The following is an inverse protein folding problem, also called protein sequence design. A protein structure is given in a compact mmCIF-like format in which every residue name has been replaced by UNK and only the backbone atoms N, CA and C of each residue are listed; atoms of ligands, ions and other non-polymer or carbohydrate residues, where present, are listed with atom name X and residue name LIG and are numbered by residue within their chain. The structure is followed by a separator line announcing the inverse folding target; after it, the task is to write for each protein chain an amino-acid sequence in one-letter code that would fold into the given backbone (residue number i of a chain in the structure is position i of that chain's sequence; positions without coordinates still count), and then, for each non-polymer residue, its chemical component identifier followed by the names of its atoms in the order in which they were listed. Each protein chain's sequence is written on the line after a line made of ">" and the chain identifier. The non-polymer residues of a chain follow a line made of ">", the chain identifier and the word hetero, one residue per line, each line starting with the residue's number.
data_IF_912681898742
#
_entry.id   IF_912681898742
#
_cell.length_a   1.000
_cell.length_b   1.000
_cell.length_c   1.000
_cell.angle_alpha   90.00
_cell.angle_beta   90.00
_cell.angle_gamma   90.00
#
_symmetry.space_group_name_H-M   'P 1'
#
loop_
_entity.id
_entity.type
_entity.pdbx_description
1 polymer ?
#
# COMPACT_ATOMS: atom_id res chain seq x y z
N UNK A 1 10.94 18.82 18.62
CA UNK A 1 11.46 17.99 18.96
C UNK A 1 12.59 17.84 18.08
N UNK A 2 13.95 17.29 18.15
CA UNK A 2 14.61 17.12 17.54
C UNK A 2 14.85 16.31 16.25
N UNK A 3 14.48 17.01 14.47
CA UNK A 3 14.83 15.99 14.04
C UNK A 3 15.85 14.90 14.12
N UNK A 4 15.71 13.58 13.87
CA UNK A 4 16.55 12.68 13.96
C UNK A 4 17.49 12.96 12.59
N UNK A 5 19.02 12.44 12.42
CA UNK A 5 19.68 12.92 11.53
C UNK A 5 18.92 11.85 10.28
N UNK A 6 18.79 11.82 9.08
CA UNK A 6 17.74 11.61 8.24
C UNK A 6 18.54 9.68 7.91
N UNK A 7 19.70 9.59 8.54
CA UNK A 7 20.33 8.01 8.87
C UNK A 7 19.60 7.61 9.50
N UNK A 8 19.36 7.90 11.07
CA UNK A 8 19.27 7.21 11.96
C UNK A 8 17.57 6.67 11.82
N UNK A 9 17.01 8.07 10.91
CA UNK A 9 15.08 7.40 10.57
C UNK A 9 15.39 6.30 9.82
N UNK A 10 16.04 6.20 8.57
CA UNK A 10 16.31 4.85 7.33
C UNK A 10 16.94 3.56 8.10
N UNK A 11 17.68 3.99 9.00
CA UNK A 11 18.34 2.69 10.01
C UNK A 11 17.14 1.96 10.49
N UNK A 12 16.25 2.76 11.02
CA UNK A 12 15.01 2.76 11.98
C UNK A 12 13.99 1.71 11.25
N UNK A 13 13.57 2.60 9.99
CA UNK A 13 12.59 1.70 8.68
C UNK A 13 13.00 0.59 8.89
N UNK A 14 14.34 0.50 8.04
CA UNK A 14 15.48 -0.48 7.53
C UNK A 14 15.38 -2.11 8.89
N UNK A 15 15.51 -1.41 9.96
CA UNK A 15 15.29 -2.56 10.91
C UNK A 15 13.64 -2.78 11.50
N UNK A 16 12.86 -1.75 11.60
CA UNK A 16 11.37 -2.39 12.05
C UNK A 16 11.06 -2.83 10.98
N UNK A 17 11.19 -2.58 9.57
CA UNK A 17 10.75 -3.79 8.41
C UNK A 17 11.27 -5.03 8.16
N UNK A 18 12.17 -5.37 9.06
CA UNK A 18 12.90 -6.50 9.11
C UNK A 18 12.34 -7.64 10.31
N UNK A 19 12.54 -6.61 11.43
CA UNK A 19 11.34 -7.18 12.68
C UNK A 19 10.44 -7.80 12.53
N UNK A 20 9.01 -6.56 12.32
CA UNK A 20 7.99 -6.54 12.75
C UNK A 20 7.02 -7.56 12.20
N UNK A 21 7.49 -7.84 10.85
CA UNK A 21 6.75 -8.91 9.90
C UNK A 21 7.18 -10.09 10.24
N UNK A 22 8.48 -10.11 11.06
CA UNK A 22 8.99 -11.69 11.49
C UNK A 22 8.11 -12.00 13.04
N UNK A 23 7.66 -11.12 13.48
CA UNK A 23 7.36 -11.34 15.05
C UNK A 23 5.90 -11.17 14.49
N UNK A 24 4.86 -10.68 13.61
CA UNK A 24 3.72 -10.98 12.73
C UNK A 24 3.43 -12.35 12.45
N UNK A 25 4.55 -12.87 11.83
CA UNK A 25 4.68 -14.16 11.26
C UNK A 25 4.51 -15.05 12.37
N UNK A 26 5.18 -14.77 13.47
CA UNK A 26 5.27 -15.73 14.91
C UNK A 26 4.00 -15.74 15.80
N UNK A 27 3.20 -14.54 15.82
CA UNK A 27 1.88 -14.38 15.98
C UNK A 27 1.12 -15.19 14.84
N UNK A 28 0.92 -15.76 13.93
CA UNK A 28 0.59 -16.11 12.90
C UNK A 28 -0.79 -15.16 12.11
N UNK A 29 0.08 -13.82 12.31
CA UNK A 29 -0.76 -12.66 11.18
C UNK A 29 0.37 -12.49 10.13
N UNK A 30 -0.49 -12.22 8.80
CA UNK A 30 -0.10 -11.83 7.69
C UNK A 30 1.11 -10.62 7.86
N UNK A 31 2.26 -10.85 7.26
CA UNK A 31 3.66 -9.92 7.63
C UNK A 31 3.29 -8.31 7.26
N UNK A 32 2.04 -8.12 6.35
CA UNK A 32 1.61 -6.89 5.70
C UNK A 32 1.02 -6.69 7.56
N UNK A 33 0.48 -7.01 8.00
CA UNK A 33 0.08 -6.67 9.39
C UNK A 33 1.80 -5.69 10.07
N UNK A 34 2.43 -6.32 9.96
CA UNK A 34 4.43 -6.14 10.56
C UNK A 34 4.43 -5.11 10.37
N UNK A 35 4.35 -4.44 8.37
CA UNK A 35 4.48 -3.42 8.08
C UNK A 35 3.69 -2.28 8.28
N UNK A 36 2.24 -2.54 8.59
CA UNK A 36 1.53 -1.28 9.11
C UNK A 36 1.51 -0.84 10.69
N UNK A 37 1.93 -2.00 11.44
CA UNK A 37 2.54 -1.29 12.93
C UNK A 37 3.73 -0.82 12.66
N UNK A 38 4.97 -1.02 11.58
CA UNK A 38 6.07 -0.18 11.68
C UNK A 38 5.27 1.34 11.28
N UNK A 39 4.87 1.23 10.63
CA UNK A 39 3.72 2.45 9.82
C UNK A 39 3.36 3.44 10.89
N UNK A 40 2.96 3.03 12.21
CA UNK A 40 1.80 3.33 13.32
C UNK A 40 2.54 4.00 14.15
N UNK A 41 4.04 3.34 14.42
CA UNK A 41 4.93 3.05 15.17
C UNK A 41 5.43 4.82 14.99
N UNK A 42 6.28 4.58 13.82
CA UNK A 42 7.13 5.47 13.41
C UNK A 42 6.13 6.91 12.74
N UNK A 43 5.55 6.58 12.69
CA UNK A 43 4.13 7.82 11.80
C UNK A 43 4.25 8.72 13.16
N UNK A 44 3.56 10.09 12.59
CA UNK A 44 3.45 10.92 13.65
C UNK A 44 2.43 10.67 15.01
N UNK A 45 1.54 9.58 14.49
CA UNK A 45 0.94 9.79 15.56
C UNK A 45 1.65 8.66 16.86
N UNK A 46 2.86 8.17 16.54
CA UNK A 46 3.62 7.32 17.15
C UNK A 46 4.49 7.70 18.25
N UNK A 47 5.68 7.52 17.46
CA UNK A 47 6.98 7.89 18.01
C UNK A 47 7.51 9.47 17.56
N UNK A 48 6.60 9.72 16.60
CA UNK A 48 6.81 10.95 15.82
C UNK A 48 8.02 10.88 14.83
N UNK A 49 9.12 9.83 14.84
CA UNK A 49 10.11 9.84 13.87
C UNK A 49 9.90 10.17 12.17
N UNK A 50 8.83 9.64 11.54
CA UNK A 50 8.46 9.76 10.19
C UNK A 50 7.43 10.82 10.03
N UNK A 51 7.75 12.02 9.36
CA UNK A 51 6.80 13.27 8.90
C UNK A 51 5.72 12.23 7.51
N UNK A 52 4.35 12.84 7.58
CA UNK A 52 4.19 11.94 6.16
C UNK A 52 4.72 12.63 4.69
N UNK A 53 5.43 13.71 4.92
CA UNK A 53 6.12 14.82 3.61
C UNK A 53 7.47 13.99 3.37
N UNK A 54 8.30 13.67 4.36
CA UNK A 54 9.15 13.36 4.99
C UNK A 54 10.18 12.49 3.64
N UNK A 55 11.60 12.67 3.59
CA UNK A 55 12.25 12.34 2.22
C UNK A 55 12.15 10.72 2.27
N UNK A 56 12.08 10.27 3.77
CA UNK A 56 11.93 8.84 3.73
C UNK A 56 10.98 7.79 3.43
N UNK A 57 9.56 8.33 3.58
CA UNK A 57 8.73 7.66 3.26
C UNK A 57 8.39 8.10 1.98
N UNK A 58 8.95 9.26 0.85
CA UNK A 58 8.76 9.87 -0.26
C UNK A 58 9.79 8.69 -1.21
N UNK A 59 10.80 8.41 -0.62
CA UNK A 59 11.39 7.56 -0.99
C UNK A 59 11.00 5.92 -1.28
N UNK A 60 10.91 5.34 -0.01
CA UNK A 60 10.46 4.15 -0.06
C UNK A 60 9.10 3.97 -0.22
N UNK A 61 8.40 4.43 -0.40
CA UNK A 61 6.88 4.52 -0.69
C UNK A 61 6.84 4.68 -2.57
N UNK A 62 7.98 5.64 -3.52
CA UNK A 62 8.11 5.87 -4.89
C UNK A 62 8.91 4.31 -5.08
N UNK A 63 10.00 3.97 -4.57
CA UNK A 63 10.83 2.88 -5.00
C UNK A 63 10.12 1.42 -4.59
N UNK A 64 9.17 1.52 -3.57
CA UNK A 64 8.71 0.25 -3.30
C UNK A 64 7.26 0.36 -4.40
N UNK A 65 6.84 1.06 -4.67
CA UNK A 65 5.14 1.28 -5.27
C UNK A 65 6.26 0.33 -6.85
N UNK A 66 7.04 1.95 -7.05
CA UNK A 66 8.08 1.18 -8.88
C UNK A 66 8.04 -0.43 -8.96
N UNK A 67 8.90 -0.81 -7.55
CA UNK A 67 9.92 -2.21 -8.21
C UNK A 67 8.07 -3.22 -8.24
N UNK A 68 7.25 -2.97 -6.73
CA UNK A 68 6.14 -3.55 -7.41
C UNK A 68 5.19 -3.79 -8.27
N UNK A 69 5.16 -2.55 -8.92
CA UNK A 69 4.56 -2.25 -10.41
C UNK A 69 5.65 -3.38 -11.85
N UNK A 70 6.60 -2.41 -11.37
CA UNK A 70 7.48 -3.57 -12.28
C UNK A 70 7.55 -4.62 -12.43
N UNK A 71 8.01 -5.44 -10.63
CA UNK A 71 7.73 -7.17 -10.44
C UNK A 71 6.56 -7.84 -11.13
N UNK A 72 5.53 -7.39 -11.11
CA UNK A 72 4.06 -7.35 -11.42
C UNK A 72 3.82 -7.45 -12.55
N UNK A 73 4.72 -6.34 -13.64
CA UNK A 73 4.48 -6.29 -14.80
C UNK A 73 5.49 -7.74 -15.44
N UNK A 74 6.68 -7.79 -14.64
CA UNK A 74 7.87 -8.61 -15.06
C UNK A 74 7.10 -10.18 -15.46
N UNK A 75 6.22 -10.55 -14.82
CA UNK A 75 5.92 -11.94 -14.73
C UNK A 75 4.68 -12.25 -15.50
N UNK A 76 4.03 -11.55 -15.72
CA UNK A 76 2.78 -11.74 -16.81
C UNK A 76 3.45 -11.64 -17.85
N UNK A 77 3.26 -13.19 -18.58
CA UNK A 77 3.20 -13.98 -20.21
C UNK A 77 2.62 -13.57 -20.94
N UNK A 78 3.01 -12.21 -21.71
CA UNK A 78 2.38 -11.72 -22.87
C UNK A 78 1.44 -12.12 -23.64
N UNK A 79 2.23 -13.71 -24.01
CA UNK A 79 1.51 -14.86 -25.25
C UNK A 79 -0.13 -15.53 -24.54
N UNK A 80 0.31 -15.82 -23.47
CA UNK A 80 -0.92 -16.37 -22.81
C UNK A 80 -1.80 -15.28 -22.39
N UNK A 81 -1.37 -14.06 -22.11
CA UNK A 81 -2.20 -12.70 -22.13
C UNK A 81 -2.99 -12.17 -23.34
N UNK A 82 -2.28 -12.52 -24.34
CA UNK A 82 -2.92 -12.03 -25.60
C UNK A 82 -4.16 -13.13 -25.62
N UNK A 83 -3.51 -14.58 -26.09
CA UNK A 83 -5.00 -15.42 -26.09
C UNK A 83 -5.63 -15.66 -25.31
N UNK A 84 -5.80 -14.75 -24.05
CA UNK A 84 -7.34 -14.25 -23.07
C UNK A 84 -7.46 -13.25 -22.99
N UNK A 85 -6.79 -12.28 -23.96
CA UNK A 85 -6.94 -10.61 -23.63
C UNK A 85 -8.53 -10.27 -23.74
N UNK A 86 -9.52 -10.38 -24.51
CA UNK A 86 -10.96 -10.49 -24.11
C UNK A 86 -11.37 -10.68 -22.80
N UNK A 87 -11.10 -12.43 -22.53
CA UNK A 87 -11.12 -12.49 -21.25
C UNK A 87 -10.60 -11.89 -20.16
N UNK A 88 -9.29 -11.56 -20.11
CA UNK A 88 -8.68 -10.36 -19.52
C UNK A 88 -9.31 -9.30 -19.14
N UNK A 89 -9.35 -8.82 -20.33
CA UNK A 89 -10.20 -7.27 -20.43
C UNK A 89 -11.16 -7.57 -19.62
N UNK A 90 -12.56 -8.27 -19.90
CA UNK A 90 -14.07 -8.11 -18.99
C UNK A 90 -13.46 -8.51 -17.72
N UNK A 91 -13.00 -9.64 -17.36
CA UNK A 91 -12.44 -9.52 -16.09
C UNK A 91 -11.90 -8.56 -15.24
N UNK A 92 -10.85 -7.63 -15.80
CA UNK A 92 -10.36 -6.54 -14.95
C UNK A 92 -11.30 -5.67 -14.65
N UNK A 93 -12.22 -5.54 -16.18
CA UNK A 93 -13.23 -3.99 -16.17
C UNK A 93 -14.16 -4.47 -15.30
N UNK A 94 -14.78 -5.81 -14.99
CA UNK A 94 -15.74 -6.38 -14.11
C UNK A 94 -15.26 -6.52 -12.66
N UNK A 95 -13.76 -6.81 -12.48
CA UNK A 95 -13.18 -6.76 -11.12
C UNK A 95 -13.36 -5.48 -10.69
N UNK A 96 -12.63 -4.66 -11.28
CA UNK A 96 -12.45 -2.76 -11.15
C UNK A 96 -13.75 -2.12 -10.86
N UNK A 97 -14.69 -2.32 -11.67
CA UNK A 97 -15.88 -1.35 -11.54
C UNK A 97 -17.13 -1.81 -10.75
N UNK A 98 -17.20 -3.18 -10.56
CA UNK A 98 -17.70 -3.42 -9.70
C UNK A 98 -17.73 -3.17 -8.19
N UNK A 99 -16.70 -3.56 -7.71
CA UNK A 99 -16.30 -3.28 -6.40
C UNK A 99 -16.19 -1.82 -6.34
N UNK A 100 -15.69 -0.70 -7.30
CA UNK A 100 -15.45 0.41 -7.59
C UNK A 100 -17.17 1.19 -7.04
N UNK A 101 -18.60 0.83 -7.83
CA UNK A 101 -19.56 1.06 -7.98
C UNK A 101 -20.23 0.76 -6.53
N UNK A 102 -19.86 -0.48 -6.06
CA UNK A 102 -20.49 -0.78 -4.91
C UNK A 102 -20.09 0.18 -3.25
N UNK A 103 -18.62 0.12 -3.06
CA UNK A 103 -18.12 1.63 -2.46
C UNK A 103 -18.61 2.34 -2.59
N UNK A 104 -18.59 3.16 -3.74
CA UNK A 104 -19.22 4.96 -4.22
C UNK A 104 -20.12 4.34 -3.91
N UNK A 105 -21.56 3.77 -3.89
CA UNK A 105 -22.81 3.63 -3.74
C UNK A 105 -23.03 3.91 -2.13
N UNK A 106 -22.18 2.75 -1.37
CA UNK A 106 -22.20 2.96 0.11
C UNK A 106 -21.64 3.66 1.07
N UNK A 107 -20.64 4.31 0.25
CA UNK A 107 -20.23 5.42 0.81
C UNK A 107 -20.91 6.77 0.63
N UNK A 108 -21.58 6.94 -0.88
CA UNK A 108 -22.17 8.00 -0.55
C UNK A 108 -23.33 7.66 0.05
N UNK A 109 -24.37 6.51 0.37
CA UNK A 109 -25.44 6.47 1.02
C UNK A 109 -24.82 6.76 2.56
N UNK A 110 -24.23 6.59 2.90
CA UNK A 110 -23.44 6.93 4.46
C UNK A 110 -23.02 8.93 4.34
N UNK A 111 -23.40 9.36 3.27
CA UNK A 111 -23.49 10.89 3.53
C UNK A 111 -21.90 11.35 3.42
N UNK A 112 -20.88 10.68 2.59
CA UNK A 112 -19.39 10.84 2.14
C UNK A 112 -19.87 11.59 0.86
N UNK A 113 -18.74 12.70 0.56
CA UNK A 113 -18.89 13.89 -0.83
C UNK A 113 -18.20 12.60 -1.24
N UNK A 114 -18.70 12.94 -2.78
CA UNK A 114 -18.65 12.43 -4.46
C UNK A 114 -16.88 12.24 -4.67
N UNK A 115 -16.21 12.80 -4.12
CA UNK A 115 -14.55 12.22 -3.66
C UNK A 115 -14.45 11.29 -2.94
N UNK A 116 -14.27 11.45 -1.66
CA UNK A 116 -14.50 10.58 -0.61
C UNK A 116 -15.11 9.54 -1.06
N UNK A 117 -16.66 8.96 -1.86
CA UNK A 117 -16.98 7.98 -2.22
C UNK A 117 -16.47 7.28 -3.26
N UNK A 118 -16.15 8.65 -4.15
CA UNK A 118 -15.06 7.41 -5.50
C UNK A 118 -13.66 6.97 -4.60
N UNK A 119 -12.83 7.43 -3.79
CA UNK A 119 -11.57 7.48 -3.32
C UNK A 119 -12.13 5.99 -2.61
N UNK A 120 -13.11 5.74 -1.69
CA UNK A 120 -13.07 4.44 -1.25
C UNK A 120 -13.94 3.40 -1.81
N UNK A 121 -14.36 3.30 -3.45
CA UNK A 121 -14.77 2.73 -3.89
C UNK A 121 -13.64 1.76 -4.51
N UNK A 122 -12.39 2.81 -5.17
CA UNK A 122 -11.23 2.72 -6.07
C UNK A 122 -10.37 1.64 -5.38
#
# INVERSE_FOLDING_TARGET
>A
MEKLPLLVSFSMVMFLLLILPRIAKGARLPGVIGFLLAGLLLGPHGFGFLTQDGPVIGFFSSIGKLLLMFFVGFEIDLVEFNRAKHKSLLFGVLTFSFPLLAGFWVAHLLGYGVNASVLIGS
#
